data_IF_115902956364
#
_entry.id   IF_115902956364
#
_cell.length_a   1.000
_cell.length_b   1.000
_cell.length_c   1.000
_cell.angle_alpha   90.00
_cell.angle_beta   90.00
_cell.angle_gamma   90.00
#
_symmetry.space_group_name_H-M   'P 1'
#
loop_
_entity.id
_entity.type
_entity.pdbx_description
1 polymer ?
#
# COMPACT_ATOMS: atom_id res chain seq x y z
N UNK A 1 11.07 25.63 11.97
CA UNK A 1 11.91 25.34 10.90
C UNK A 1 10.93 25.47 9.42
N UNK A 2 11.33 26.25 8.79
CA UNK A 2 10.92 26.93 7.21
C UNK A 2 11.55 25.39 6.25
N UNK A 3 9.61 24.98 5.69
CA UNK A 3 10.50 23.69 4.68
C UNK A 3 10.89 24.24 3.95
N UNK A 4 12.09 23.99 3.33
CA UNK A 4 12.91 24.34 2.38
C UNK A 4 12.68 24.10 1.30
N UNK A 5 12.00 24.22 -0.43
CA UNK A 5 11.36 23.44 -1.12
C UNK A 5 9.78 22.91 -1.27
N UNK A 6 8.91 24.27 -1.80
CA UNK A 6 7.72 23.40 -2.57
C UNK A 6 8.19 22.80 -3.76
N UNK A 7 7.97 21.31 -3.87
CA UNK A 7 7.60 20.87 -5.25
C UNK A 7 6.70 21.45 -6.19
N UNK A 8 7.16 22.17 -7.51
CA UNK A 8 6.28 22.54 -8.20
C UNK A 8 5.20 21.70 -8.50
N UNK A 9 4.17 21.53 -7.58
CA UNK A 9 2.68 20.74 -8.11
C UNK A 9 2.93 19.27 -8.54
N UNK A 10 2.09 18.24 -8.37
CA UNK A 10 1.66 16.52 -8.20
C UNK A 10 2.76 15.59 -8.44
N UNK A 11 3.65 16.54 -9.19
CA UNK A 11 5.00 15.84 -10.43
C UNK A 11 6.13 15.67 -9.38
N UNK A 12 6.22 16.56 -8.38
CA UNK A 12 7.17 16.77 -7.54
C UNK A 12 7.97 15.85 -6.26
N UNK A 13 6.34 15.88 -5.57
CA UNK A 13 6.75 14.90 -4.27
C UNK A 13 6.56 13.17 -5.22
N UNK A 14 5.91 13.12 -5.86
CA UNK A 14 5.90 11.72 -6.40
C UNK A 14 7.16 11.49 -6.92
N UNK A 15 8.20 12.27 -7.75
CA UNK A 15 9.70 12.29 -8.29
C UNK A 15 10.56 11.59 -6.83
N UNK A 16 10.46 12.76 -6.21
CA UNK A 16 10.97 12.64 -4.51
C UNK A 16 10.55 11.29 -3.91
N UNK A 17 9.61 10.54 -3.69
CA UNK A 17 9.35 9.48 -2.98
C UNK A 17 10.20 8.20 -4.09
N UNK A 18 10.47 8.55 -5.50
CA UNK A 18 10.70 7.96 -6.14
C UNK A 18 12.04 7.46 -5.93
N UNK A 19 12.71 8.70 -5.75
CA UNK A 19 14.30 9.41 -5.29
C UNK A 19 14.60 8.50 -4.13
N UNK A 20 13.84 8.91 -2.91
CA UNK A 20 13.79 7.75 -1.82
C UNK A 20 13.79 6.56 -1.98
N UNK A 21 12.52 5.77 -2.33
CA UNK A 21 12.96 4.31 -2.83
C UNK A 21 13.99 3.65 -3.60
N UNK A 22 14.53 4.47 -4.71
CA UNK A 22 15.84 4.10 -5.11
C UNK A 22 17.26 3.86 -4.08
N UNK A 23 17.07 4.70 -3.11
CA UNK A 23 18.14 4.82 -2.03
C UNK A 23 17.91 3.98 -0.51
N UNK A 24 16.65 3.96 -0.64
CA UNK A 24 16.19 3.30 1.10
C UNK A 24 16.48 1.75 0.48
N UNK A 25 15.15 1.27 -0.37
CA UNK A 25 15.26 -0.12 -0.94
C UNK A 25 16.71 -0.78 -0.29
N UNK A 26 18.00 -0.57 -1.18
CA UNK A 26 19.27 -1.21 -0.76
C UNK A 26 19.53 -1.25 0.36
N UNK A 27 19.16 0.01 0.93
CA UNK A 27 19.82 0.33 2.32
C UNK A 27 19.11 -0.41 3.16
N UNK A 28 17.94 -0.88 3.22
CA UNK A 28 17.14 -1.84 3.96
C UNK A 28 17.63 -3.07 3.45
N UNK A 29 17.66 -3.26 2.28
CA UNK A 29 18.02 -4.79 1.92
C UNK A 29 19.45 -5.16 3.10
N UNK A 30 20.45 -4.12 2.61
CA UNK A 30 21.60 -4.69 3.50
C UNK A 30 21.66 -4.08 4.86
N UNK A 31 20.89 -3.75 5.86
CA UNK A 31 20.46 -3.87 7.04
C UNK A 31 19.79 -5.36 7.46
N UNK A 32 18.68 -5.68 6.47
CA UNK A 32 18.04 -6.95 6.60
C UNK A 32 19.19 -7.74 6.13
N UNK A 33 19.95 -8.12 5.72
CA UNK A 33 21.48 -9.23 5.25
C UNK A 33 22.27 -9.47 6.81
N UNK A 34 22.48 -8.41 6.86
CA UNK A 34 23.04 -8.37 8.30
C UNK A 34 22.60 -8.90 9.27
N UNK A 35 21.39 -8.25 9.74
CA UNK A 35 20.53 -9.03 10.81
C UNK A 35 20.07 -10.33 10.62
N UNK A 36 20.00 -10.79 8.98
CA UNK A 36 19.87 -12.23 9.19
C UNK A 36 21.09 -13.39 9.51
N UNK A 37 22.23 -12.95 10.11
CA UNK A 37 23.81 -13.51 10.58
C UNK A 37 24.25 -12.61 12.18
N UNK A 38 22.98 -12.83 13.02
CA UNK A 38 23.33 -12.10 13.97
C UNK A 38 25.10 -12.15 14.90
N UNK A 39 25.20 -13.43 14.27
CA UNK A 39 26.81 -14.17 14.77
C UNK A 39 27.70 -13.27 14.10
N UNK A 40 27.53 -13.25 12.76
CA UNK A 40 28.71 -12.10 12.23
C UNK A 40 28.55 -10.50 11.87
N UNK A 41 27.60 -10.19 13.20
CA UNK A 41 27.28 -8.46 12.92
C UNK A 41 28.72 -7.62 13.01
N UNK A 42 29.58 -8.19 14.01
CA UNK A 42 30.60 -7.74 14.29
C UNK A 42 31.51 -7.28 13.01
N UNK A 43 31.50 -7.88 12.18
CA UNK A 43 32.54 -8.41 10.76
C UNK A 43 32.25 -7.65 10.00
N UNK A 44 30.50 -6.43 10.32
CA UNK A 44 30.22 -5.52 9.76
C UNK A 44 29.69 -4.36 10.18
N UNK A 45 30.62 -3.95 11.24
CA UNK A 45 30.47 -2.45 11.93
C UNK A 45 31.36 -1.42 10.91
N UNK A 46 31.97 -1.50 10.26
CA UNK A 46 32.16 -0.08 9.63
C UNK A 46 30.91 -0.37 8.30
N UNK A 47 30.04 -1.13 7.67
CA UNK A 47 28.97 -1.21 6.91
C UNK A 47 27.66 -0.38 7.64
N UNK A 48 27.75 -1.14 9.13
CA UNK A 48 26.65 -0.44 9.73
C UNK A 48 26.93 0.93 9.75
N UNK A 49 27.83 1.34 10.33
CA UNK A 49 27.59 2.94 10.45
C UNK A 49 27.84 3.58 9.44
N UNK A 50 28.10 3.23 7.98
CA UNK A 50 28.07 4.05 6.80
C UNK A 50 26.49 3.45 6.29
N UNK A 51 25.52 2.60 6.68
CA UNK A 51 24.46 2.11 6.60
C UNK A 51 23.16 3.45 7.23
N UNK A 52 23.73 3.07 8.54
CA UNK A 52 22.88 3.91 9.81
C UNK A 52 23.04 5.76 8.86
N UNK A 53 24.29 6.23 8.68
CA UNK A 53 24.16 7.31 7.82
C UNK A 53 23.20 7.45 7.01
N UNK A 54 22.93 6.31 6.17
CA UNK A 54 22.35 6.63 5.03
C UNK A 54 20.59 6.51 5.50
N UNK A 55 20.63 5.59 6.71
CA UNK A 55 19.32 6.05 7.14
C UNK A 55 18.61 7.52 7.70
N UNK A 56 19.63 7.99 8.19
CA UNK A 56 19.74 9.33 8.67
C UNK A 56 19.42 10.04 7.80
N UNK A 57 20.04 9.89 6.91
CA UNK A 57 19.78 10.76 5.54
C UNK A 57 18.48 10.85 5.06
N UNK A 58 17.84 9.41 4.69
CA UNK A 58 16.80 9.11 4.26
C UNK A 58 15.59 9.58 5.36
N UNK A 59 15.66 9.64 6.43
CA UNK A 59 15.07 9.90 7.33
C UNK A 59 14.90 11.64 7.11
N UNK A 60 15.88 12.23 7.30
CA UNK A 60 15.84 14.21 6.86
C UNK A 60 15.18 14.15 5.37
N UNK A 61 15.51 13.66 4.60
CA UNK A 61 14.65 13.39 2.97
C UNK A 61 12.87 13.59 3.59
N UNK A 62 12.82 12.39 3.96
CA UNK A 62 11.22 12.54 4.39
C UNK A 62 10.82 13.57 5.00
N UNK A 63 11.43 14.31 5.80
CA UNK A 63 10.77 15.46 7.23
C UNK A 63 11.11 16.19 6.02
N UNK A 64 12.07 16.88 4.95
CA UNK A 64 12.55 17.59 4.36
C UNK A 64 11.44 17.63 3.23
N UNK A 65 10.37 16.71 3.04
CA UNK A 65 9.44 17.06 1.62
C UNK A 65 8.35 17.08 2.32
N UNK A 66 7.31 18.16 1.46
CA UNK A 66 6.01 18.67 1.55
C UNK A 66 5.10 17.63 1.27
N UNK A 67 4.45 16.23 2.20
CA UNK A 67 3.73 15.76 1.85
C UNK A 67 2.18 15.96 1.44
N UNK A 68 1.12 15.60 0.73
CA UNK A 68 0.19 15.55 0.28
C UNK A 68 -0.92 15.42 1.70
N UNK A 69 -2.00 15.79 1.81
CA UNK A 69 -2.48 16.25 2.96
C UNK A 69 -3.26 14.70 3.13
N UNK A 70 -3.53 13.99 1.83
CA UNK A 70 -4.06 12.85 1.85
C UNK A 70 -2.99 11.50 2.19
N UNK A 71 -1.71 11.69 2.10
CA UNK A 71 -0.43 11.19 2.29
C UNK A 71 -0.17 11.42 3.90
N UNK A 72 -0.28 12.41 4.85
CA UNK A 72 0.31 12.82 5.46
C UNK A 72 0.52 11.78 6.85
N UNK A 73 -0.41 11.00 6.71
CA UNK A 73 -0.21 10.10 7.70
C UNK A 73 0.51 8.66 7.58
N UNK A 74 0.85 7.94 5.85
CA UNK A 74 1.66 7.99 5.81
C UNK A 74 2.90 7.93 5.72
N UNK A 75 3.10 9.04 5.70
CA UNK A 75 4.60 10.06 5.26
C UNK A 75 4.92 10.07 6.88
N UNK A 76 4.06 10.56 7.74
CA UNK A 76 4.50 10.69 9.64
C UNK A 76 5.02 8.88 9.39
N UNK A 77 4.01 7.74 9.34
CA UNK A 77 4.59 6.71 9.56
C UNK A 77 5.66 6.39 8.81
N UNK A 78 6.18 6.95 8.29
CA UNK A 78 7.67 6.61 7.63
C UNK A 78 8.62 6.84 7.85
N UNK A 79 8.36 8.49 8.17
CA UNK A 79 9.52 9.15 9.21
C UNK A 79 9.58 8.22 10.50
N UNK A 80 8.58 8.63 11.39
CA UNK A 80 8.56 7.52 12.26
C UNK A 80 9.55 6.03 12.32
N UNK A 81 8.99 5.45 11.15
CA UNK A 81 9.66 3.94 11.58
C UNK A 81 11.21 4.22 10.97
N UNK A 82 11.39 5.05 10.22
CA UNK A 82 12.67 5.50 9.66
C UNK A 82 13.89 6.12 11.10
N UNK A 83 13.31 6.67 11.88
CA UNK A 83 13.54 7.20 12.75
C UNK A 83 14.34 6.26 13.92
N UNK A 84 13.14 4.99 14.27
CA UNK A 84 13.37 4.45 15.03
C UNK A 84 14.02 3.19 14.63
N UNK A 85 14.41 2.58 13.42
CA UNK A 85 15.36 1.78 12.53
C UNK A 85 16.62 2.29 12.90
N UNK A 86 16.79 3.87 12.67
CA UNK A 86 18.17 4.47 12.85
C UNK A 86 18.10 4.50 14.52
N UNK A 87 17.30 4.38 15.23
CA UNK A 87 17.84 4.28 16.68
C UNK A 87 18.41 2.82 16.96
N UNK A 88 17.60 2.03 16.63
CA UNK A 88 18.47 0.45 16.96
C UNK A 88 19.49 0.27 16.16
N UNK A 89 20.04 0.76 14.78
CA UNK A 89 20.64 0.74 14.10
C UNK A 89 22.38 1.26 14.96
N UNK A 90 21.51 2.51 15.64
CA UNK A 90 22.90 3.07 16.22
C UNK A 90 23.59 2.38 17.68
N UNK A 91 22.01 2.01 18.36
CA UNK A 91 22.41 0.68 19.29
C UNK A 91 23.28 -0.15 19.37
N UNK A 92 23.04 -1.05 17.95
CA UNK A 92 23.89 -2.13 17.87
C UNK A 92 25.12 -1.42 17.25
N UNK A 93 25.52 -0.42 16.65
CA UNK A 93 26.95 0.70 16.37
C UNK A 93 27.54 0.89 18.01
N UNK A 94 26.99 1.38 18.81
CA UNK A 94 27.14 1.59 20.11
C UNK A 94 27.38 0.14 21.02
N UNK A 95 26.66 -0.97 20.79
CA UNK A 95 27.38 -1.99 21.40
C UNK A 95 28.84 -2.64 20.63
N UNK A 96 28.60 -2.49 20.17
CA UNK A 96 30.07 -3.06 18.81
C UNK A 96 31.21 -1.96 19.03
N UNK A 97 31.11 -0.87 19.30
CA UNK A 97 31.94 0.29 19.79
C UNK A 97 32.75 -0.28 21.15
N UNK A 98 31.62 -0.73 22.11
CA UNK A 98 32.01 -0.79 23.75
C UNK A 98 32.65 -2.60 23.51
N UNK A 99 32.34 -3.39 22.63
CA UNK A 99 33.53 -4.53 22.39
C UNK A 99 32.16 -5.60 22.50
N UNK A 100 31.06 -5.16 23.21
CA UNK A 100 30.17 -6.12 23.46
C UNK A 100 29.14 -7.16 22.70
N UNK A 101 30.09 -7.78 21.67
CA UNK A 101 29.29 -9.02 20.92
C UNK A 101 28.04 -9.82 21.79
N UNK A 102 27.49 -9.69 22.61
CA UNK A 102 26.70 -10.56 23.48
C UNK A 102 25.55 -9.45 23.16
N UNK A 103 25.54 -8.10 23.93
CA UNK A 103 24.68 -6.90 24.15
C UNK A 103 24.40 -7.09 22.30
N UNK A 104 24.99 -6.81 21.38
CA UNK A 104 24.78 -6.46 19.99
C UNK A 104 24.11 -7.45 19.56
N UNK A 105 24.38 -8.79 20.13
CA UNK A 105 23.37 -9.99 19.22
C UNK A 105 22.04 -9.71 20.22
N UNK A 106 21.89 -9.69 21.43
CA UNK A 106 20.22 -9.09 22.13
C UNK A 106 19.61 -7.98 21.39
N UNK A 107 20.48 -7.16 21.28
CA UNK A 107 19.71 -6.14 20.25
C UNK A 107 18.95 -6.37 18.79
N UNK A 108 19.65 -7.34 18.38
CA UNK A 108 19.05 -7.88 16.51
C UNK A 108 17.67 -8.19 16.80
N UNK A 109 16.94 -8.58 17.58
CA UNK A 109 15.79 -8.45 17.64
C UNK A 109 14.98 -7.39 17.54
N UNK A 110 15.31 -6.40 18.32
CA UNK A 110 14.48 -5.02 18.66
C UNK A 110 15.01 -4.18 17.04
N UNK A 111 16.02 -4.85 16.39
CA UNK A 111 16.38 -3.78 15.26
C UNK A 111 15.84 -4.47 13.88
N UNK A 112 15.90 -5.88 14.17
CA UNK A 112 14.81 -6.46 13.04
C UNK A 112 13.57 -5.68 12.94
N UNK A 113 12.63 -6.01 14.05
CA UNK A 113 11.39 -5.35 13.99
C UNK A 113 10.86 -4.07 14.12
N UNK A 114 12.53 -3.32 14.08
CA UNK A 114 12.28 -1.80 13.36
C UNK A 114 12.84 -1.59 11.84
N UNK A 115 13.21 -2.63 11.51
CA UNK A 115 13.61 -2.35 10.11
C UNK A 115 12.72 -3.04 9.14
N UNK A 116 11.84 -4.02 9.62
CA UNK A 116 10.57 -4.64 9.55
C UNK A 116 9.23 -3.55 9.32
N UNK A 117 8.93 -2.54 10.37
CA UNK A 117 8.43 -1.47 10.53
C UNK A 117 8.71 -0.41 9.53
N UNK A 118 10.25 0.24 9.19
CA UNK A 118 10.24 1.05 7.91
C UNK A 118 9.93 0.37 6.67
N UNK A 119 10.26 -1.07 6.11
CA UNK A 119 9.56 -1.62 5.09
C UNK A 119 8.30 -1.68 4.53
N UNK A 120 7.65 -1.93 6.09
CA UNK A 120 6.28 -1.89 5.59
C UNK A 120 5.69 -0.66 5.95
N UNK A 121 6.30 0.93 6.35
CA UNK A 121 5.61 2.38 6.42
C UNK A 121 5.94 2.58 4.71
N UNK A 122 7.19 2.15 4.61
CA UNK A 122 7.74 2.36 2.78
C UNK A 122 6.35 1.75 2.14
N UNK A 123 6.06 0.72 2.51
CA UNK A 123 5.22 0.06 1.09
C UNK A 123 4.01 0.80 1.41
N UNK A 124 3.25 0.63 2.29
CA UNK A 124 2.20 1.49 2.40
C UNK A 124 2.55 3.16 1.60
N UNK A 125 3.12 3.66 1.83
CA UNK A 125 3.21 5.25 1.07
C UNK A 125 3.26 4.76 -0.19
N UNK A 126 3.80 4.15 -0.59
CA UNK A 126 3.68 3.63 -2.19
C UNK A 126 2.60 2.66 -2.76
N UNK A 127 1.83 2.24 -2.15
CA UNK A 127 0.81 1.90 -2.71
C UNK A 127 -0.04 2.93 -2.54
N UNK A 128 -0.57 3.64 -1.72
CA UNK A 128 -1.54 4.46 -1.16
C UNK A 128 -2.12 5.10 -2.72
N UNK A 129 -0.92 5.75 -3.14
CA UNK A 129 -1.17 6.49 -4.26
C UNK A 129 -1.81 5.39 -5.72
N UNK A 130 -1.29 4.33 -5.76
CA UNK A 130 -1.94 3.85 -6.70
C UNK A 130 -3.45 3.37 -6.75
N UNK A 131 -4.09 3.40 -5.55
CA UNK A 131 -4.90 2.99 -5.02
C UNK A 131 -5.97 4.21 -5.00
N UNK A 132 -5.69 5.10 -5.32
CA UNK A 132 -6.58 6.36 -5.32
C UNK A 132 -7.02 6.34 -7.25
N UNK A 133 -5.50 5.98 -7.65
CA UNK A 133 -5.79 6.02 -9.36
C UNK A 133 -6.57 5.43 -9.60
N UNK A 134 -6.29 4.63 -9.08
CA UNK A 134 -7.52 2.72 -9.53
C UNK A 134 -8.80 3.56 -9.40
N UNK A 135 -9.32 3.89 -7.73
CA UNK A 135 -10.25 4.20 -7.66
C UNK A 135 -10.99 4.99 -8.53
N UNK A 136 -10.18 6.36 -8.71
CA UNK A 136 -10.49 7.77 -9.52
C UNK A 136 -10.88 7.25 -11.32
N UNK A 137 -10.09 6.51 -11.29
CA UNK A 137 -10.78 6.22 -12.83
C UNK A 137 -11.62 4.43 -12.67
N UNK A 138 -11.71 4.05 -11.34
CA UNK A 138 -13.00 3.24 -11.43
C UNK A 138 -14.32 4.20 -11.14
N UNK A 139 -14.46 5.25 -10.64
CA UNK A 139 -15.28 6.06 -10.45
C UNK A 139 -15.55 6.98 -11.58
N UNK A 140 -14.88 7.19 -12.63
CA UNK A 140 -14.83 7.62 -13.77
C UNK A 140 -15.51 6.58 -15.08
N UNK A 141 -14.92 5.48 -14.50
CA UNK A 141 -15.70 4.02 -15.40
C UNK A 141 -16.88 4.10 -15.11
N UNK A 142 -17.80 4.45 -14.01
CA UNK A 142 -18.91 3.93 -13.64
C UNK A 142 -19.97 3.66 -14.35
N UNK A 143 -20.83 2.26 -14.90
CA UNK A 143 -21.40 2.07 -16.18
C UNK A 143 -22.95 2.85 -15.79
N UNK A 144 -22.84 4.10 -16.54
CA UNK A 144 -24.36 4.14 -16.47
C UNK A 144 -25.26 3.59 -16.14
N UNK A 145 -26.25 3.70 -15.24
CA UNK A 145 -27.32 2.94 -14.96
C UNK A 145 -28.10 2.18 -15.78
N UNK A 146 -27.91 0.96 -16.34
CA UNK A 146 -29.10 0.57 -17.06
C UNK A 146 -29.94 -0.33 -16.05
N UNK A 147 -31.05 0.84 -16.66
CA UNK A 147 -32.48 0.31 -15.73
C UNK A 147 -33.11 -0.94 -17.19
N UNK A 148 -32.24 -1.38 -17.85
CA UNK A 148 -32.65 -2.54 -18.76
C UNK A 148 -32.64 -3.55 -18.04
N UNK A 149 -32.12 -4.31 -17.30
CA UNK A 149 -32.54 -5.26 -16.51
C UNK A 149 -33.74 -5.32 -15.55
N UNK A 150 -33.67 -4.13 -14.34
CA UNK A 150 -34.83 -3.83 -13.96
C UNK A 150 -36.21 -4.01 -14.30
N UNK A 151 -36.42 -3.05 -15.78
CA UNK A 151 -37.36 -3.09 -16.92
C UNK A 151 -37.98 -4.84 -17.41
N UNK A 152 -37.13 -5.50 -17.48
CA UNK A 152 -37.23 -6.82 -18.09
C UNK A 152 -37.91 -7.61 -17.19
N UNK A 153 -37.00 -7.31 -15.92
CA UNK A 153 -37.61 -7.98 -14.98
C UNK A 153 -39.35 -7.73 -14.04
N UNK A 154 -39.38 -6.59 -14.12
CA UNK A 154 -40.91 -5.62 -13.72
C UNK A 154 -41.63 -6.62 -15.22
N UNK A 155 -41.37 -6.31 -16.60
CA UNK A 155 -42.35 -6.98 -17.56
C UNK A 155 -42.62 -8.37 -17.85
N UNK A 156 -41.23 -9.18 -17.09
CA UNK A 156 -41.18 -10.73 -17.04
C UNK A 156 -42.14 -11.16 -15.76
N UNK A 157 -42.44 -10.41 -14.44
CA UNK A 157 -43.08 -10.50 -13.28
C UNK A 157 -44.46 -9.90 -13.97
N UNK A 158 -45.11 -8.80 -14.99
CA UNK A 158 -46.12 -8.48 -15.22
C UNK A 158 -47.12 -9.56 -16.25
N UNK A 159 -46.36 -10.23 -17.18
CA UNK A 159 -46.18 -11.09 -17.91
C UNK A 159 -46.84 -12.81 -17.43
N UNK A 160 -46.09 -12.78 -16.21
CA UNK A 160 -46.51 -13.69 -15.03
C UNK A 160 -47.72 -14.02 -14.76
N UNK A 161 -48.33 -13.35 -14.30
CA UNK A 161 -49.07 -12.69 -13.21
C UNK A 161 -50.35 -11.92 -14.23
N UNK A 162 -50.28 -11.38 -15.46
CA UNK A 162 -51.28 -11.48 -16.22
C UNK A 162 -51.60 -12.86 -16.89
N UNK A 163 -50.72 -13.82 -17.12
CA UNK A 163 -50.58 -15.06 -17.62
C UNK A 163 -51.87 -15.90 -16.92
N UNK A 164 -51.39 -16.14 -15.05
CA UNK A 164 -51.60 -16.64 -13.89
C UNK A 164 -53.30 -16.40 -14.47
N UNK A 165 -53.75 -15.07 -14.36
CA UNK A 165 -55.51 -14.57 -14.59
C UNK A 165 -55.94 -15.00 -15.47
N UNK A 166 -55.37 -15.32 -16.40
CA UNK A 166 -56.30 -15.76 -17.77
C UNK A 166 -56.17 -17.48 -18.29
N UNK A 167 -55.69 -17.79 -17.76
CA UNK A 167 -55.72 -19.53 -17.72
C UNK A 167 -54.65 -19.69 -19.17
N UNK A 168 -54.19 -18.91 -19.63
CA UNK A 168 -53.10 -19.26 -21.07
C UNK A 168 -51.95 -19.53 -20.75
N UNK A 169 -51.43 -21.34 -20.89
CA UNK A 169 -50.61 -21.69 -20.34
C UNK A 169 -49.35 -21.95 -21.08
N UNK A 170 -49.64 -21.15 -22.75
CA UNK A 170 -48.20 -20.63 -23.60
C UNK A 170 -47.66 -19.32 -22.85
N UNK A 171 -48.18 -18.56 -22.46
CA UNK A 171 -47.96 -17.26 -21.97
C UNK A 171 -46.71 -17.46 -21.06
N UNK A 172 -46.95 -17.99 -19.76
CA UNK A 172 -46.15 -18.73 -19.14
C UNK A 172 -45.12 -18.77 -19.06
N UNK A 173 -45.27 -19.75 -20.07
CA UNK A 173 -43.53 -20.36 -20.69
C UNK A 173 -42.81 -19.22 -21.15
N UNK A 174 -43.25 -18.47 -21.99
CA UNK A 174 -42.22 -16.98 -22.47
C UNK A 174 -42.63 -16.32 -21.38
N UNK A 175 -43.36 -16.45 -20.38
CA UNK A 175 -42.57 -15.38 -19.10
C UNK A 175 -41.36 -16.03 -18.56
N UNK A 176 -41.26 -17.28 -18.35
CA UNK A 176 -39.95 -18.29 -17.68
C UNK A 176 -38.84 -18.17 -18.77
N UNK A 177 -39.01 -18.31 -19.82
CA UNK A 177 -38.03 -18.04 -20.60
C UNK A 177 -37.41 -17.04 -20.51
N UNK A 178 -38.10 -15.51 -20.68
CA UNK A 178 -37.65 -14.47 -19.94
C UNK A 178 -36.82 -13.88 -18.80
N UNK A 179 -37.00 -14.67 -17.94
CA UNK A 179 -36.73 -14.56 -17.04
C UNK A 179 -35.49 -15.19 -16.49
N UNK A 180 -35.51 -16.48 -16.88
CA UNK A 180 -34.42 -17.14 -17.13
C UNK A 180 -33.45 -16.78 -17.92
N UNK A 181 -33.16 -16.04 -19.07
CA UNK A 181 -32.64 -15.04 -20.29
C UNK A 181 -31.77 -14.09 -19.50
N UNK A 182 -32.54 -13.18 -18.39
CA UNK A 182 -31.91 -12.34 -17.58
C UNK A 182 -30.96 -12.47 -16.70
N UNK A 183 -31.34 -13.49 -15.82
CA UNK A 183 -30.66 -13.94 -14.95
C UNK A 183 -29.18 -14.80 -16.16
N UNK A 184 -29.17 -15.20 -16.74
CA UNK A 184 -28.01 -15.84 -17.68
C UNK A 184 -27.13 -14.76 -17.80
N UNK A 185 -27.44 -13.17 -18.51
CA UNK A 185 -27.05 -12.07 -18.81
C UNK A 185 -26.46 -11.15 -17.60
N UNK A 186 -27.01 -11.48 -16.43
CA UNK A 186 -26.68 -10.60 -15.44
C UNK A 186 -25.27 -11.69 -15.09
N UNK A 187 -24.84 -12.70 -15.21
CA UNK A 187 -23.83 -13.70 -14.70
C UNK A 187 -22.68 -13.61 -15.84
N UNK A 188 -22.51 -13.07 -17.10
CA UNK A 188 -21.77 -12.77 -18.50
C UNK A 188 -21.20 -11.49 -18.13
N UNK A 189 -21.60 -10.30 -17.16
CA UNK A 189 -20.61 -8.88 -17.35
C UNK A 189 -20.11 -9.05 -16.35
N UNK A 190 -18.46 -9.29 -16.94
CA UNK A 190 -17.33 -8.99 -16.03
C UNK A 190 -16.92 -8.19 -14.92
#
# INVERSE_FOLDING_TARGET
>A
MKPIVRPNGVSGYGAAVERLQRELIPTLRALDEIAADAALVDEHEEALTRLQYRLHTAAELVLGLASWPELEEAHGELYLALSVAQEETGGLVEALDDRSLAEAVALVWEWRVALFGARLALHRLTRQPRRRDAQTAAAAAEPRPSFVPVVLLAAGVAAVLGGALAELWPVWAVGLAVVGASAGLARRVP
#
